data_IF_661612061338
#
_entry.id   IF_661612061338
#
_cell.length_a   1.000
_cell.length_b   1.000
_cell.length_c   1.000
_cell.angle_alpha   90.00
_cell.angle_beta   90.00
_cell.angle_gamma   90.00
#
_symmetry.space_group_name_H-M   'P 1'
#
loop_
_entity.id
_entity.type
_entity.pdbx_description
1 polymer ?
#
# COMPACT_ATOMS: atom_id res chain seq x y z
N UNK A 1 9.30 3.65 21.86
CA UNK A 1 10.20 3.72 21.02
C UNK A 1 10.87 2.43 20.41
N UNK A 2 10.78 2.21 19.48
CA UNK A 2 11.28 0.77 19.15
C UNK A 2 12.79 1.15 18.38
N UNK A 3 13.96 0.13 18.36
CA UNK A 3 14.97 0.46 18.08
C UNK A 3 15.27 -0.52 16.69
N UNK A 4 15.36 0.01 15.51
CA UNK A 4 15.78 -1.06 14.90
C UNK A 4 17.41 -1.28 14.90
N UNK A 5 18.29 -2.38 15.54
CA UNK A 5 19.12 -3.10 15.57
C UNK A 5 20.01 -3.03 13.81
N UNK A 6 20.20 -2.33 13.09
CA UNK A 6 20.92 -2.52 12.14
C UNK A 6 22.26 -3.13 12.46
N UNK A 7 23.52 -3.53 11.84
CA UNK A 7 24.79 -4.05 12.25
C UNK A 7 25.62 -2.74 12.33
N UNK A 8 24.88 -1.48 12.41
CA UNK A 8 26.11 -0.35 12.61
C UNK A 8 25.08 1.24 13.09
N UNK A 9 24.02 1.02 13.32
CA UNK A 9 22.80 1.75 14.06
C UNK A 9 21.96 1.58 14.19
N UNK A 10 21.52 2.29 15.96
CA UNK A 10 20.39 1.88 16.10
C UNK A 10 19.34 3.41 16.39
N UNK A 11 18.59 3.13 15.13
CA UNK A 11 17.57 4.43 15.05
C UNK A 11 16.40 4.28 15.55
N UNK A 12 16.32 5.26 16.75
CA UNK A 12 15.04 5.78 16.93
C UNK A 12 13.52 5.83 15.67
N UNK A 13 13.13 5.15 15.88
CA UNK A 13 11.30 4.96 14.95
C UNK A 13 10.79 5.44 15.71
N UNK A 14 9.79 6.39 15.73
CA UNK A 14 8.01 6.31 15.86
C UNK A 14 7.33 5.07 16.01
N UNK A 15 7.18 4.80 17.46
CA UNK A 15 6.12 3.65 17.50
C UNK A 15 4.68 3.76 15.73
N UNK A 16 4.44 4.30 15.92
CA UNK A 16 3.25 4.96 15.32
C UNK A 16 4.04 4.18 13.63
N UNK A 17 4.75 4.77 13.49
CA UNK A 17 5.27 4.18 12.13
C UNK A 17 5.65 2.60 12.10
N UNK A 18 6.46 2.32 13.01
CA UNK A 18 6.52 0.85 12.93
C UNK A 18 4.77 0.00 12.88
N UNK A 19 4.03 0.57 13.71
CA UNK A 19 2.57 -0.04 13.62
C UNK A 19 1.97 0.34 12.58
N UNK A 20 1.98 1.42 11.82
CA UNK A 20 1.78 1.75 10.60
C UNK A 20 2.59 0.53 9.57
N UNK A 21 3.41 0.32 9.21
CA UNK A 21 4.16 -0.88 7.89
C UNK A 21 3.70 -1.67 8.16
N UNK A 22 3.32 -2.51 9.60
CA UNK A 22 3.65 -3.99 10.03
C UNK A 22 1.85 -4.11 9.48
N UNK A 23 0.47 -3.14 9.49
CA UNK A 23 -0.40 -2.95 9.03
C UNK A 23 -0.49 -2.94 7.62
N UNK A 24 0.03 -2.23 7.02
CA UNK A 24 0.54 -2.22 5.40
C UNK A 24 0.85 -3.29 5.13
N UNK A 25 1.67 -4.27 5.82
CA UNK A 25 2.76 -5.76 5.15
C UNK A 25 1.40 -5.99 5.58
N UNK A 26 0.65 -6.41 6.28
CA UNK A 26 -0.56 -7.59 6.86
C UNK A 26 -1.60 -7.31 5.49
N UNK A 27 -1.69 -6.19 4.93
CA UNK A 27 -2.78 -6.04 4.03
C UNK A 27 -2.57 -6.41 2.84
N UNK A 28 -1.29 -6.02 2.51
CA UNK A 28 -0.60 -6.15 1.56
C UNK A 28 -0.36 -7.88 1.21
N UNK A 29 -0.19 -8.98 2.22
CA UNK A 29 0.00 -9.77 2.33
C UNK A 29 -1.07 -10.53 2.33
N UNK A 30 -2.77 -10.16 2.95
CA UNK A 30 -3.84 -11.04 2.55
C UNK A 30 -4.33 -9.97 1.17
N UNK A 31 -4.38 -8.88 0.65
CA UNK A 31 -4.21 -9.18 -1.30
C UNK A 31 -3.79 -10.02 -1.82
N UNK A 32 -2.34 -9.96 -1.66
CA UNK A 32 -1.94 -11.02 -2.20
C UNK A 32 -2.52 -12.42 -2.27
N UNK A 33 -2.17 -12.92 -1.17
CA UNK A 33 -3.47 -14.35 -0.91
C UNK A 33 -4.29 -14.12 -1.81
N UNK A 34 -5.33 -12.93 -1.08
CA UNK A 34 -6.61 -13.21 -1.93
C UNK A 34 -6.38 -13.58 -3.56
N UNK A 35 -5.33 -12.31 -3.95
CA UNK A 35 -4.96 -12.89 -5.62
C UNK A 35 -4.61 -14.19 -6.00
N UNK A 36 -3.67 -14.94 -5.07
CA UNK A 36 -2.70 -15.83 -5.73
C UNK A 36 -4.13 -17.09 -5.11
N UNK A 37 -5.17 -16.80 -4.42
CA UNK A 37 -6.53 -17.91 -4.39
C UNK A 37 -7.28 -17.58 -5.43
N UNK A 38 -7.61 -16.74 -6.29
CA UNK A 38 -8.54 -16.27 -7.07
C UNK A 38 -8.27 -17.12 -8.98
N UNK A 39 -6.80 -16.70 -8.20
CA UNK A 39 -6.00 -17.29 -9.87
C UNK A 39 -5.31 -18.68 -9.64
N UNK A 40 -6.01 -19.83 -9.29
CA UNK A 40 -5.00 -20.97 -8.97
C UNK A 40 -3.65 -21.20 -8.76
N UNK A 41 -2.92 -20.06 -8.68
CA UNK A 41 -1.32 -20.50 -8.83
C UNK A 41 -0.84 -21.22 -7.98
N UNK A 42 -1.03 -21.14 -6.52
CA UNK A 42 -0.47 -21.97 -5.41
C UNK A 42 -0.95 -23.04 -6.09
N UNK A 43 -1.67 -23.85 -6.53
CA UNK A 43 -1.93 -24.96 -7.15
C UNK A 43 -1.07 -25.37 -8.32
N UNK A 44 -0.67 -24.73 -8.81
CA UNK A 44 -0.45 -24.44 -10.05
C UNK A 44 1.49 -24.46 -9.28
N UNK A 45 1.92 -24.00 -8.85
CA UNK A 45 3.58 -23.93 -8.21
C UNK A 45 3.82 -25.01 -7.08
N UNK A 46 3.05 -25.65 -6.85
CA UNK A 46 3.05 -26.60 -5.15
C UNK A 46 3.42 -25.83 -4.13
N UNK A 47 2.93 -24.30 -3.94
CA UNK A 47 2.86 -23.44 -2.77
C UNK A 47 4.11 -23.19 -2.77
N UNK A 48 5.03 -22.50 -3.23
CA UNK A 48 6.30 -22.35 -3.40
C UNK A 48 6.41 -21.18 -4.59
N UNK A 49 6.43 -20.04 -3.54
CA UNK A 49 7.10 -18.62 -4.15
C UNK A 49 8.31 -18.13 -3.81
N UNK A 50 9.10 -17.71 -4.54
CA UNK A 50 10.24 -16.59 -4.15
C UNK A 50 9.61 -15.43 -3.26
N UNK A 51 10.00 -14.59 -1.94
CA UNK A 51 9.85 -13.79 -1.54
C UNK A 51 9.56 -12.73 -2.31
N UNK A 52 10.84 -12.32 -3.12
CA UNK A 52 10.62 -11.22 -3.89
C UNK A 52 9.51 -10.87 -4.97
N UNK A 53 9.24 -12.47 -5.27
CA UNK A 53 7.94 -12.07 -6.16
C UNK A 53 6.95 -12.22 -5.42
N UNK A 54 6.56 -12.31 -4.40
CA UNK A 54 5.37 -11.77 -3.45
C UNK A 54 5.31 -10.51 -3.19
N UNK A 55 6.49 -9.99 -2.83
CA UNK A 55 6.78 -8.63 -2.80
C UNK A 55 6.61 -7.99 -3.94
N UNK A 56 7.09 -8.11 -5.24
CA UNK A 56 6.63 -7.44 -6.57
C UNK A 56 4.96 -7.59 -6.90
N UNK A 57 4.25 -8.47 -6.59
CA UNK A 57 2.91 -9.13 -7.12
C UNK A 57 1.93 -8.21 -5.92
N UNK A 58 2.22 -7.90 -4.71
CA UNK A 58 1.65 -7.21 -3.78
C UNK A 58 1.89 -5.79 -3.91
N UNK A 59 2.88 -5.40 -4.81
CA UNK A 59 3.43 -3.83 -5.02
C UNK A 59 2.60 -3.72 -6.55
N UNK A 60 2.40 -4.33 -7.32
CA UNK A 60 1.36 -4.82 -8.67
C UNK A 60 -0.37 -4.50 -8.10
N UNK A 61 -0.79 -5.27 -7.21
CA UNK A 61 -1.91 -5.49 -6.82
C UNK A 61 -2.39 -3.79 -6.43
N UNK A 62 -1.04 -3.75 -5.37
CA UNK A 62 -1.43 -2.21 -4.79
C UNK A 62 -1.81 -0.83 -5.62
N UNK A 63 -0.69 -0.92 -6.66
CA UNK A 63 -1.41 0.07 -8.02
C UNK A 63 -2.19 -0.12 -8.58
N UNK A 64 -3.03 -1.34 -8.72
CA UNK A 64 -4.43 -1.90 -8.89
C UNK A 64 -5.23 -1.10 -8.48
N UNK A 65 -5.22 -1.09 -6.71
CA UNK A 65 -6.31 -0.81 -6.40
C UNK A 65 -6.18 1.17 -5.91
N UNK A 66 -4.90 1.97 -6.62
CA UNK A 66 -5.06 3.32 -6.20
C UNK A 66 -5.28 3.84 -7.30
N UNK A 67 -5.27 2.97 -8.55
CA UNK A 67 -5.48 3.20 -9.48
C UNK A 67 -7.25 3.00 -10.08
N UNK A 68 -7.65 2.09 -9.37
CA UNK A 68 -9.47 2.01 -9.49
C UNK A 68 -9.76 3.20 -8.48
N UNK A 69 -9.31 3.25 -7.61
CA UNK A 69 -9.92 4.95 -6.20
C UNK A 69 -9.50 5.87 -7.35
N UNK A 70 -8.62 5.98 -8.36
CA UNK A 70 -8.67 7.53 -8.79
C UNK A 70 -7.65 7.95 -7.81
N UNK A 71 -6.63 7.37 -7.13
CA UNK A 71 -5.63 8.29 -5.83
C UNK A 71 -4.47 8.69 -7.34
N UNK A 72 -3.97 8.05 -7.84
CA UNK A 72 -2.70 8.20 -8.78
C UNK A 72 -2.69 9.46 -9.32
N UNK A 73 -3.76 9.95 -9.83
CA UNK A 73 -3.38 11.47 -9.98
C UNK A 73 -3.41 12.20 -9.00
N UNK A 74 -3.26 11.78 -7.76
CA UNK A 74 -2.84 12.98 -6.39
C UNK A 74 -1.52 12.67 -5.80
N UNK A 75 -0.63 11.53 -6.62
CA UNK A 75 0.40 11.59 -6.48
C UNK A 75 2.02 11.85 -7.19
N UNK A 76 2.21 12.72 -6.88
CA UNK A 76 3.17 13.53 -7.67
C UNK A 76 4.17 13.04 -8.05
N UNK A 77 4.63 11.30 -8.22
CA UNK A 77 5.34 10.22 -8.07
C UNK A 77 5.17 9.73 -9.15
N UNK A 78 6.45 9.83 -10.19
CA UNK A 78 6.86 8.77 -11.41
C UNK A 78 6.98 7.36 -10.81
N UNK A 79 5.71 6.84 -11.01
CA UNK A 79 5.60 5.30 -10.51
C UNK A 79 4.57 4.79 -12.21
N UNK A 80 4.89 3.22 -12.11
CA UNK A 80 4.82 2.67 -13.38
C UNK A 80 3.16 2.57 -13.53
N UNK A 81 2.14 2.25 -14.42
CA UNK A 81 0.74 1.86 -13.84
C UNK A 81 0.59 0.80 -13.92
N UNK A 82 -0.38 0.09 -13.23
CA UNK A 82 -0.78 -1.60 -12.73
C UNK A 82 -0.66 -2.02 -14.37
N UNK A 83 -0.84 -1.50 -15.43
CA UNK A 83 -0.60 -2.48 -16.60
C UNK A 83 0.71 -2.19 -16.76
N UNK A 84 1.64 -1.64 -16.42
CA UNK A 84 3.09 -1.67 -17.15
C UNK A 84 3.76 -2.13 -15.91
N UNK A 85 3.21 -1.97 -14.63
CA UNK A 85 4.23 -2.81 -13.40
C UNK A 85 3.84 -4.86 -14.06
N UNK A 86 2.28 -4.83 -13.89
CA UNK A 86 1.95 -6.29 -14.48
C UNK A 86 2.80 -6.94 -15.07
N UNK A 87 2.83 -5.91 -16.62
CA UNK A 87 3.34 -6.46 -18.21
C UNK A 87 4.97 -6.98 -17.36
N UNK A 88 5.60 -5.90 -16.72
CA UNK A 88 6.76 -6.02 -16.07
C UNK A 88 7.02 -7.51 -15.54
N UNK A 89 6.41 -7.66 -14.36
CA UNK A 89 6.30 -8.24 -13.45
C UNK A 89 6.04 -10.16 -13.99
N UNK A 90 5.01 -9.80 -15.26
CA UNK A 90 4.60 -11.33 -16.03
C UNK A 90 6.35 -11.59 -17.12
N UNK A 91 6.82 -10.43 -17.47
CA UNK A 91 8.11 -10.54 -18.44
C UNK A 91 9.25 -10.79 -17.61
N UNK A 92 9.29 -10.84 -16.29
CA UNK A 92 9.86 -11.40 -15.62
C UNK A 92 10.03 -12.96 -15.27
N UNK A 93 8.60 -13.29 -14.42
CA UNK A 93 8.07 -14.54 -14.31
C UNK A 93 8.74 -15.82 -15.83
N UNK A 94 8.67 -15.12 -17.12
CA UNK A 94 8.60 -16.11 -18.49
C UNK A 94 10.50 -16.25 -18.00
N UNK A 95 11.24 -15.64 -17.73
CA UNK A 95 12.57 -15.46 -17.53
C UNK A 95 12.96 -17.01 -16.38
N UNK A 96 11.80 -16.82 -15.08
CA UNK A 96 12.31 -17.95 -14.19
C UNK A 96 12.49 -17.12 -13.49
N UNK A 97 12.55 -18.22 -11.75
CA UNK A 97 12.84 -17.77 -10.13
C UNK A 97 13.73 -17.09 -10.15
N UNK A 98 15.03 -17.50 -10.90
CA UNK A 98 16.52 -16.44 -10.71
C UNK A 98 16.56 -14.73 -10.49
N UNK A 99 15.28 -14.90 -11.41
CA UNK A 99 14.93 -13.42 -11.14
C UNK A 99 14.26 -12.63 -9.79
N UNK A 100 13.97 -13.75 -9.19
CA UNK A 100 13.72 -13.07 -7.76
C UNK A 100 14.37 -13.88 -6.67
N UNK A 101 15.98 -14.26 -7.17
CA UNK A 101 16.49 -14.75 -6.28
C UNK A 101 16.72 -14.03 -5.03
N UNK A 102 17.07 -12.43 -4.90
CA UNK A 102 17.62 -11.73 -4.07
C UNK A 102 15.90 -10.83 -4.18
N UNK A 103 16.18 -10.39 -2.68
CA UNK A 103 14.76 -9.47 -2.01
C UNK A 103 15.57 -7.99 -2.39
N UNK A 104 16.75 -7.77 -3.09
CA UNK A 104 16.82 -5.89 -3.59
C UNK A 104 16.14 -6.59 -5.51
N UNK A 105 15.87 -7.84 -5.60
CA UNK A 105 15.00 -7.65 -6.91
C UNK A 105 13.50 -7.00 -6.97
N UNK A 106 13.26 -7.14 -5.92
CA UNK A 106 11.39 -6.31 -5.25
C UNK A 106 11.71 -5.00 -5.38
N UNK A 107 12.50 -4.24 -6.12
CA UNK A 107 12.17 -2.64 -6.52
C UNK A 107 11.06 -2.26 -6.49
N UNK A 108 10.03 -2.37 -7.27
CA UNK A 108 8.89 -2.27 -7.40
C UNK A 108 8.19 -1.83 -5.99
N UNK A 109 8.51 -3.21 -4.98
CA UNK A 109 7.84 -2.81 -3.49
C UNK A 109 8.52 -2.06 -2.62
N UNK A 110 9.94 -1.95 -3.40
CA UNK A 110 10.32 -0.38 -2.80
C UNK A 110 10.05 0.72 -2.57
N UNK A 111 9.37 0.99 -3.67
CA UNK A 111 9.11 2.31 -4.74
C UNK A 111 8.04 2.71 -3.70
N UNK A 112 6.76 1.69 -3.96
CA UNK A 112 5.17 1.59 -3.44
C UNK A 112 5.65 1.54 -2.43
N UNK A 113 6.12 1.67 -1.20
CA UNK A 113 6.24 1.54 -0.17
C UNK A 113 6.44 2.89 0.40
N UNK A 114 8.02 3.60 -0.43
CA UNK A 114 8.56 4.59 0.06
C UNK A 114 6.61 5.80 -0.46
N UNK A 115 6.67 5.53 -1.60
CA UNK A 115 5.36 6.43 -1.86
C UNK A 115 3.89 6.41 -0.98
N UNK A 116 3.66 5.07 -0.48
CA UNK A 116 2.98 5.10 0.66
C UNK A 116 3.46 6.12 1.76
N UNK A 117 4.73 5.50 2.54
CA UNK A 117 5.26 6.27 3.64
C UNK A 117 4.73 8.05 3.41
N UNK A 118 5.21 7.85 2.55
CA UNK A 118 5.71 9.80 2.24
C UNK A 118 3.98 10.17 2.08
N UNK A 119 3.21 9.27 1.29
CA UNK A 119 1.80 10.70 0.79
C UNK A 119 0.35 9.71 1.03
N UNK A 120 0.82 8.85 1.93
CA UNK A 120 -0.36 8.45 2.49
C UNK A 120 -0.90 8.27 4.22
N UNK A 121 -1.81 9.13 4.55
CA UNK A 121 -2.38 9.07 5.70
C UNK A 121 -2.40 7.03 6.66
N UNK A 122 -1.39 6.93 7.33
CA UNK A 122 -1.33 5.82 7.45
C UNK A 122 -2.36 4.88 8.52
N UNK A 123 -3.46 5.68 9.17
CA UNK A 123 -4.39 5.53 9.90
C UNK A 123 -5.97 5.40 9.19
N UNK A 124 -5.91 6.00 7.69
CA UNK A 124 -7.22 6.08 6.82
C UNK A 124 -7.87 5.04 6.60
N UNK A 125 -7.01 3.51 6.59
CA UNK A 125 -7.76 2.24 5.64
C UNK A 125 -8.33 1.88 7.46
N UNK A 126 -7.98 1.97 8.57
CA UNK A 126 -8.42 1.49 9.94
C UNK A 126 -9.89 2.13 10.26
N UNK A 127 -9.47 3.84 9.65
CA UNK A 127 -10.34 4.71 10.28
C UNK A 127 -11.70 5.17 9.56
N UNK A 128 -11.60 5.38 8.15
CA UNK A 128 -12.24 5.66 7.55
C UNK A 128 -12.41 4.23 5.86
N UNK A 129 -12.12 3.19 6.34
CA UNK A 129 -12.23 1.52 4.94
C UNK A 129 -11.41 2.56 3.64
N UNK A 130 -10.80 3.01 3.85
CA UNK A 130 -10.39 4.01 2.56
C UNK A 130 -9.13 4.37 2.53
N UNK A 131 -8.14 4.32 1.05
CA UNK A 131 -6.76 5.18 1.11
C UNK A 131 -6.89 6.10 0.86
N UNK A 132 -6.01 7.21 1.88
CA UNK A 132 -6.12 8.76 1.66
C UNK A 132 -5.01 9.67 1.57
N UNK A 133 -4.52 9.92 -0.01
CA UNK A 133 -3.62 10.69 -0.02
C UNK A 133 -3.40 12.14 0.59
N UNK A 134 -2.33 12.23 1.48
CA UNK A 134 -2.12 13.85 1.90
C UNK A 134 -1.50 14.15 0.84
N UNK A 135 -2.43 15.47 0.57
CA UNK A 135 -2.00 16.82 -0.83
C UNK A 135 -2.07 18.07 0.25
N UNK A 136 -1.78 19.16 -0.27
CA UNK A 136 -1.25 20.28 0.47
C UNK A 136 -2.90 20.86 0.34
N UNK A 137 -3.50 20.54 1.43
CA UNK A 137 -4.76 21.28 1.21
C UNK A 137 -4.66 22.65 1.63
N UNK A 138 -5.25 23.41 1.40
CA UNK A 138 -5.29 25.14 1.70
C UNK A 138 -5.82 25.51 2.85
N UNK A 139 -6.01 26.12 3.50
CA UNK A 139 -6.17 26.30 4.98
C UNK A 139 -7.85 26.72 4.52
N UNK A 140 -8.24 26.93 3.78
CA UNK A 140 -9.40 27.47 3.96
C UNK A 140 -10.53 26.63 3.40
N UNK A 141 -10.19 24.94 2.77
CA UNK A 141 -10.75 24.57 2.58
C UNK A 141 -10.64 23.43 3.98
N UNK A 142 -9.40 23.63 4.41
CA UNK A 142 -9.90 22.66 5.81
C UNK A 142 -10.89 23.12 6.91
N UNK A 143 -10.63 25.11 6.53
CA UNK A 143 -11.57 25.57 7.04
C UNK A 143 -13.36 25.73 6.94
N UNK A 144 -13.52 25.27 5.17
CA UNK A 144 -14.83 24.57 4.67
C UNK A 144 -14.89 23.35 4.95
N UNK A 145 -14.35 22.34 5.25
CA UNK A 145 -14.25 21.17 5.47
C UNK A 145 -15.17 21.04 7.25
N UNK A 146 -14.37 21.68 8.06
CA UNK A 146 -14.43 21.90 9.68
C UNK A 146 -15.50 22.16 9.61
N UNK A 147 -15.96 23.45 8.82
CA UNK A 147 -17.55 23.82 8.81
C UNK A 147 -18.86 23.21 8.52
N UNK A 148 -18.01 22.30 7.12
CA UNK A 148 -19.25 21.65 7.13
C UNK A 148 -19.53 19.94 7.84
N UNK A 149 -18.72 19.52 8.49
CA UNK A 149 -18.96 18.32 9.37
C UNK A 149 -18.88 19.01 10.16
N UNK A 150 -18.65 19.83 11.24
CA UNK A 150 -19.64 20.42 12.41
C UNK A 150 -20.76 21.00 12.48
N UNK A 151 -21.41 21.48 11.07
CA UNK A 151 -22.84 21.58 10.60
C UNK A 151 -23.72 20.95 10.43
N UNK A 152 -22.94 19.52 9.89
CA UNK A 152 -23.81 18.48 9.60
C UNK A 152 -23.56 17.33 10.28
N UNK A 153 -22.99 17.60 11.78
CA UNK A 153 -22.31 16.48 12.56
C UNK A 153 -23.26 15.56 13.24
N UNK A 154 -24.61 16.02 13.36
CA UNK A 154 -25.94 14.84 13.75
C UNK A 154 -26.45 14.06 12.70
N UNK A 155 -26.75 14.43 11.49
CA UNK A 155 -27.24 13.97 10.36
C UNK A 155 -25.64 12.89 9.52
N UNK A 156 -24.67 12.96 10.09
CA UNK A 156 -23.51 12.28 9.43
C UNK A 156 -22.97 10.90 10.59
N UNK A 157 -23.56 11.19 12.09
CA UNK A 157 -24.12 10.58 12.68
C UNK A 157 -24.65 9.41 12.77
N UNK A 158 -25.96 9.42 11.96
CA UNK A 158 -26.37 8.38 11.44
C UNK A 158 -26.34 7.82 10.52
N UNK A 159 -24.74 7.82 9.66
CA UNK A 159 -24.24 7.04 8.82
C UNK A 159 -23.06 6.66 9.32
N UNK A 160 -22.31 6.63 10.20
CA UNK A 160 -21.73 6.06 10.91
C UNK A 160 -22.38 4.64 12.24
N UNK A 161 -23.89 4.84 12.16
CA UNK A 161 -24.28 4.07 13.27
C UNK A 161 -25.11 2.66 12.64
N UNK A 162 -25.13 2.79 11.27
CA UNK A 162 -25.52 1.44 10.39
C UNK A 162 -24.35 1.04 9.57
N UNK A 163 -23.43 0.39 10.63
CA UNK A 163 -22.76 -1.09 10.30
C UNK A 163 -23.13 -2.12 11.41
#
# INVERSE_FOLDING_TARGET
MIALSTSDVSLPLPNALVHAAVRHAERQAALTAAYLKASDLIVRVNGRLPAAFLLELAAVLELALWEQQDLRRHIDVDLPTYRQAADHLAARCSKGPEEFADLQAAQLSLQVLRVWAEHFAWDAPDLLGAEVVLSDVDDDYLDLLARFVWTHRNELAYIVLKD
#
